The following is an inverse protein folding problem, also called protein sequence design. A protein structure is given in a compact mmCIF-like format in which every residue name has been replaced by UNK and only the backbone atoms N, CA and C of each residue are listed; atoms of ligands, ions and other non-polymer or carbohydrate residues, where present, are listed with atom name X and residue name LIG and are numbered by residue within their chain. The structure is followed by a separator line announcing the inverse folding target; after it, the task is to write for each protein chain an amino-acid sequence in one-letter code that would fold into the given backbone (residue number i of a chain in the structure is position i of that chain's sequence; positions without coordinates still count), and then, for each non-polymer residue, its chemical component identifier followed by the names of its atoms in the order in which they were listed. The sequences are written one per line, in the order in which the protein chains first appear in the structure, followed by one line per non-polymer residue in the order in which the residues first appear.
data_IF_030948098097
#
_entry.id   IF_030948098097
#
_cell.length_a   1.000
_cell.length_b   1.000
_cell.length_c   1.000
_cell.angle_alpha   90.00
_cell.angle_beta   90.00
_cell.angle_gamma   90.00
#
_symmetry.space_group_name_H-M   'P 1'
#
loop_
_entity.id
_entity.type
_entity.pdbx_description
1 polymer ?
#
# COMPACT_ATOMS: atom_id res chain seq x y z
N UNK A 1 -19.26 -57.78 -40.13
CA UNK A 1 -20.29 -57.06 -41.18
C UNK A 1 -19.97 -55.50 -41.26
N UNK A 2 -20.01 -54.84 -42.72
CA UNK A 2 -19.38 -54.54 -43.80
C UNK A 2 -20.03 -53.18 -42.64
N UNK A 3 -18.65 -51.88 -42.75
CA UNK A 3 -19.31 -50.35 -42.98
C UNK A 3 -19.69 -50.07 -44.13
N UNK A 4 -20.24 -48.89 -44.37
CA UNK A 4 -20.40 -47.62 -45.16
C UNK A 4 -21.04 -48.36 -46.86
N UNK A 5 -21.79 -47.17 -46.91
CA UNK A 5 -22.56 -46.67 -48.45
C UNK A 5 -23.13 -45.73 -47.39
N UNK A 6 -23.76 -43.99 -48.04
CA UNK A 6 -23.01 -43.05 -48.80
C UNK A 6 -24.02 -42.27 -48.92
N UNK A 7 -23.53 -40.43 -48.97
CA UNK A 7 -24.09 -39.31 -49.08
C UNK A 7 -25.53 -39.22 -50.06
N UNK A 8 -26.07 -38.34 -49.65
CA UNK A 8 -26.21 -37.27 -51.06
C UNK A 8 -26.54 -36.08 -50.31
N UNK A 9 -25.85 -34.89 -50.58
CA UNK A 9 -25.63 -33.24 -50.18
C UNK A 9 -26.87 -33.08 -50.89
N UNK A 10 -27.48 -31.75 -49.81
CA UNK A 10 -27.60 -30.22 -50.07
C UNK A 10 -27.96 -29.17 -49.59
N UNK A 11 -27.75 -27.85 -49.04
CA UNK A 11 -28.53 -26.61 -48.35
C UNK A 11 -29.25 -26.44 -47.47
N UNK A 12 -28.04 -26.33 -46.41
CA UNK A 12 -28.39 -24.23 -46.26
C UNK A 12 -29.73 -23.95 -45.48
N UNK A 13 -29.26 -23.41 -44.03
CA UNK A 13 -30.65 -22.74 -43.57
C UNK A 13 -30.09 -22.20 -42.42
N UNK A 14 -28.68 -21.47 -42.10
CA UNK A 14 -29.12 -19.82 -41.56
C UNK A 14 -29.07 -19.89 -40.00
N UNK A 15 -28.26 -19.55 -39.20
CA UNK A 15 -27.84 -19.18 -37.62
C UNK A 15 -28.30 -18.16 -37.83
N UNK A 16 -29.53 -17.30 -37.60
CA UNK A 16 -29.57 -16.39 -36.87
C UNK A 16 -31.26 -15.99 -36.30
N UNK A 17 -31.69 -16.65 -35.15
CA UNK A 17 -32.24 -16.25 -34.45
C UNK A 17 -31.59 -16.09 -33.14
N UNK A 18 -31.66 -14.89 -32.54
CA UNK A 18 -30.65 -14.17 -31.31
C UNK A 18 -32.20 -14.40 -30.28
N UNK A 19 -31.82 -15.24 -28.70
CA UNK A 19 -32.62 -14.73 -27.79
C UNK A 19 -32.00 -13.36 -27.44
N UNK A 20 -32.33 -12.86 -27.21
CA UNK A 20 -32.55 -11.15 -26.86
C UNK A 20 -33.02 -11.41 -24.97
N UNK A 21 -31.83 -11.77 -24.29
CA UNK A 21 -31.45 -11.88 -23.41
C UNK A 21 -31.66 -10.28 -23.12
N UNK A 22 -32.41 -9.59 -22.32
CA UNK A 22 -33.06 -7.88 -21.59
C UNK A 22 -31.76 -8.00 -20.63
N UNK A 23 -30.42 -7.76 -20.35
CA UNK A 23 -29.84 -7.31 -18.84
C UNK A 23 -30.23 -6.21 -18.32
N UNK A 24 -31.72 -6.75 -17.19
CA UNK A 24 -32.04 -5.80 -15.84
C UNK A 24 -30.77 -4.60 -16.11
N UNK A 25 -30.60 -3.42 -16.02
CA UNK A 25 -30.12 -2.39 -16.09
C UNK A 25 -30.37 -2.53 -14.32
N UNK A 26 -28.47 -3.19 -13.77
CA UNK A 26 -28.60 -2.88 -12.07
C UNK A 26 -28.61 -1.74 -12.00
N UNK A 27 -29.40 -1.10 -11.47
CA UNK A 27 -29.37 -0.04 -10.52
C UNK A 27 -28.49 0.32 -9.48
N UNK A 28 -27.35 1.00 -9.54
CA UNK A 28 -26.27 0.91 -8.61
C UNK A 28 -26.52 2.07 -7.56
N UNK A 29 -26.66 1.81 -6.30
CA UNK A 29 -27.22 2.55 -5.08
C UNK A 29 -26.04 3.85 -5.68
N UNK A 30 -26.82 4.86 -5.22
CA UNK A 30 -25.72 6.18 -5.33
C UNK A 30 -25.21 6.75 -3.98
N UNK A 31 -23.92 6.53 -3.58
CA UNK A 31 -23.05 6.69 -2.60
C UNK A 31 -23.46 8.07 -1.76
N UNK A 32 -23.17 7.66 -0.29
CA UNK A 32 -23.34 8.87 0.35
C UNK A 32 -22.35 9.49 0.87
N UNK A 33 -22.00 10.57 1.41
CA UNK A 33 -20.73 11.11 1.80
C UNK A 33 -20.94 11.77 3.41
N UNK A 34 -19.73 11.01 3.93
CA UNK A 34 -19.86 11.53 5.48
C UNK A 34 -18.65 12.26 5.92
N UNK A 35 -18.28 13.16 4.82
CA UNK A 35 -16.91 14.10 5.60
C UNK A 35 -17.48 14.77 6.61
N UNK A 36 -16.56 15.12 7.53
CA UNK A 36 -16.82 15.88 8.61
C UNK A 36 -17.45 17.45 8.24
N UNK A 37 -17.79 18.38 8.62
CA UNK A 37 -18.23 19.44 8.23
C UNK A 37 -17.07 20.45 8.47
N UNK A 38 -15.72 20.28 9.72
CA UNK A 38 -14.23 20.89 9.25
C UNK A 38 -13.83 20.08 8.53
N UNK A 39 -14.05 19.26 7.44
CA UNK A 39 -13.04 19.11 6.25
C UNK A 39 -14.22 19.48 5.07
N UNK A 40 -15.37 19.64 5.22
CA UNK A 40 -15.93 19.59 3.66
C UNK A 40 -15.89 20.95 2.52
N UNK A 41 -14.80 21.82 2.89
CA UNK A 41 -14.09 23.12 2.80
C UNK A 41 -13.14 23.32 2.62
N UNK A 42 -12.51 21.82 2.72
CA UNK A 42 -10.65 21.66 2.76
C UNK A 42 -10.86 21.89 0.69
N UNK A 43 -9.37 21.80 0.55
CA UNK A 43 -9.01 21.63 -1.14
C UNK A 43 -9.78 22.83 -2.21
N UNK A 44 -10.56 23.54 -1.44
CA UNK A 44 -11.36 24.37 -2.74
C UNK A 44 -10.56 25.05 -2.95
N UNK A 45 -9.47 25.33 -2.77
CA UNK A 45 -8.28 26.14 -3.72
C UNK A 45 -7.47 25.64 -4.47
N UNK A 46 -7.66 24.66 -4.54
CA UNK A 46 -7.03 23.59 -5.71
C UNK A 46 -7.25 23.54 -7.00
N UNK A 47 -6.58 22.99 -7.92
CA UNK A 47 -6.81 22.43 -9.48
C UNK A 47 -7.78 21.20 -9.95
N UNK A 48 -8.11 20.92 -8.62
CA UNK A 48 -9.35 19.46 -8.51
C UNK A 48 -10.71 19.86 -9.06
N UNK A 49 -11.48 18.97 -9.70
CA UNK A 49 -12.21 19.15 -9.64
C UNK A 49 -13.52 19.36 -8.97
N UNK A 50 -14.55 19.31 -8.64
CA UNK A 50 -15.31 18.99 -7.34
C UNK A 50 -15.52 17.41 -7.11
N UNK A 51 -15.91 16.99 -8.06
CA UNK A 51 -16.12 15.25 -7.99
C UNK A 51 -15.13 15.03 -7.57
N UNK A 52 -13.83 15.29 -7.80
CA UNK A 52 -12.39 14.64 -7.69
C UNK A 52 -12.04 15.14 -6.09
N UNK A 53 -12.11 16.56 -5.90
CA UNK A 53 -12.02 16.77 -4.20
C UNK A 53 -13.10 16.67 -3.17
N UNK A 54 -14.49 16.01 -3.33
CA UNK A 54 -15.36 15.54 -2.57
C UNK A 54 -14.75 13.65 -2.50
N UNK A 55 -14.31 13.11 -3.70
CA UNK A 55 -13.87 12.03 -3.70
C UNK A 55 -12.69 11.63 -2.82
N UNK A 56 -11.48 12.23 -3.04
CA UNK A 56 -10.21 12.23 -2.37
C UNK A 56 -10.73 12.00 -0.79
N UNK A 57 -11.99 13.79 -0.62
CA UNK A 57 -11.93 13.59 0.88
C UNK A 57 -12.51 12.60 1.76
N UNK A 58 -13.31 12.18 1.00
CA UNK A 58 -14.08 10.95 1.55
C UNK A 58 -13.19 9.82 1.61
N UNK A 59 -12.39 9.94 0.65
CA UNK A 59 -11.57 8.52 0.66
C UNK A 59 -10.42 8.46 2.08
N UNK A 60 -9.97 9.73 2.05
CA UNK A 60 -9.27 10.46 3.28
C UNK A 60 -9.94 9.95 4.76
N UNK A 61 -11.52 10.09 4.84
CA UNK A 61 -12.15 10.13 5.95
C UNK A 61 -12.03 8.84 5.86
N UNK A 62 -12.80 8.22 5.25
CA UNK A 62 -13.31 6.42 5.12
C UNK A 62 -11.78 5.77 5.74
N UNK A 63 -10.59 6.14 4.94
CA UNK A 63 -9.66 5.37 5.48
C UNK A 63 -9.06 5.97 7.08
N UNK A 64 -9.56 7.09 7.67
CA UNK A 64 -8.96 7.34 8.82
C UNK A 64 -10.13 6.48 10.01
N UNK A 65 -11.47 6.75 9.40
CA UNK A 65 -12.00 5.69 10.42
C UNK A 65 -11.49 4.25 10.33
N UNK A 66 -11.40 3.79 9.48
CA UNK A 66 -11.00 2.45 9.10
C UNK A 66 -10.22 1.88 10.04
N UNK A 67 -8.97 2.99 9.88
CA UNK A 67 -7.67 2.40 10.57
C UNK A 67 -7.50 2.80 12.19
N UNK A 68 -8.16 3.64 12.68
CA UNK A 68 -8.27 4.32 13.95
C UNK A 68 -9.60 4.28 14.28
N UNK A 69 -10.37 3.57 14.39
CA UNK A 69 -11.81 3.30 15.08
C UNK A 69 -12.15 4.20 16.12
N UNK A 70 -11.07 4.47 17.41
CA UNK A 70 -11.10 4.90 18.32
C UNK A 70 -10.46 5.79 18.87
N UNK A 71 -10.80 6.98 18.96
CA UNK A 71 -10.05 8.31 19.20
C UNK A 71 -10.58 9.38 20.26
N UNK A 72 -9.86 9.72 20.98
CA UNK A 72 -10.25 10.94 21.99
C UNK A 72 -9.90 12.21 21.82
N UNK A 73 -8.96 12.77 21.36
CA UNK A 73 -8.27 13.47 20.63
C UNK A 73 -9.33 14.44 19.03
N UNK A 74 -9.99 14.60 19.23
CA UNK A 74 -10.52 15.08 17.48
C UNK A 74 -9.40 15.93 17.03
N UNK A 75 -8.95 17.16 17.50
CA UNK A 75 -8.28 17.79 16.65
C UNK A 75 -6.94 16.99 15.83
N UNK A 76 -6.26 15.97 16.79
CA UNK A 76 -5.33 15.00 16.37
C UNK A 76 -6.14 14.24 14.97
N UNK A 77 -7.53 13.61 15.38
CA UNK A 77 -7.86 13.07 14.47
C UNK A 77 -8.12 13.39 13.28
N UNK A 78 -8.27 14.85 12.98
CA UNK A 78 -8.61 15.39 11.78
C UNK A 78 -7.47 15.93 11.45
N UNK A 79 -6.53 15.82 11.65
CA UNK A 79 -4.91 16.28 11.28
C UNK A 79 -4.71 15.16 10.78
N UNK A 80 -4.81 13.74 11.10
CA UNK A 80 -4.40 12.57 10.66
C UNK A 80 -5.30 12.39 9.22
N UNK A 81 -6.49 12.72 9.41
CA UNK A 81 -7.08 12.67 8.26
C UNK A 81 -7.15 13.79 7.11
N UNK A 82 -6.75 14.82 7.40
CA UNK A 82 -5.98 15.54 6.35
C UNK A 82 -4.86 15.10 5.49
N UNK A 83 -3.78 14.33 6.68
CA UNK A 83 -2.40 13.71 5.82
C UNK A 83 -2.47 13.12 5.24
N UNK A 84 -4.06 12.21 5.52
CA UNK A 84 -4.32 11.15 4.49
C UNK A 84 -5.09 11.36 3.56
N UNK A 85 -6.08 12.17 3.58
CA UNK A 85 -5.90 12.99 2.24
C UNK A 85 -4.94 13.60 1.34
N UNK A 86 -3.98 14.26 1.65
CA UNK A 86 -3.03 14.45 0.75
C UNK A 86 -2.14 13.36 0.42
N UNK A 87 -1.80 12.45 0.95
CA UNK A 87 -1.54 10.75 0.76
C UNK A 87 -2.01 10.21 -0.56
N UNK A 88 -3.58 10.42 -1.13
CA UNK A 88 -4.41 9.61 -1.57
C UNK A 88 -3.95 10.69 -2.62
N UNK A 89 -4.11 11.96 -2.55
CA UNK A 89 -4.09 12.98 -3.88
C UNK A 89 -2.56 12.75 -4.26
N UNK A 90 -1.55 12.69 -3.11
CA UNK A 90 -0.66 12.20 -4.23
C UNK A 90 -0.46 11.27 -4.96
N UNK A 91 -1.04 10.03 -3.80
CA UNK A 91 -1.00 8.33 -5.43
C UNK A 91 -1.48 8.86 -6.51
N UNK A 92 -2.66 9.86 -6.44
CA UNK A 92 -3.40 9.87 -7.99
C UNK A 92 -2.55 11.16 -8.67
N UNK A 93 -2.38 12.05 -8.31
CA UNK A 93 -2.07 13.55 -8.93
C UNK A 93 -0.59 14.04 -8.01
N UNK A 94 0.33 13.55 -8.30
CA UNK A 94 1.65 13.37 -7.89
C UNK A 94 2.44 14.73 -8.64
N UNK A 95 1.19 15.43 -9.63
CA UNK A 95 2.12 16.77 -10.05
C UNK A 95 2.00 17.68 -9.33
N UNK A 96 0.62 17.73 -8.51
CA UNK A 96 0.70 19.20 -7.60
C UNK A 96 1.22 18.73 -6.24
N UNK A 97 2.18 18.19 -6.12
CA UNK A 97 3.25 17.77 -4.90
C UNK A 97 4.65 17.84 -5.05
N UNK A 98 5.25 19.04 -4.85
CA UNK A 98 6.69 19.21 -4.89
C UNK A 98 7.49 19.60 -3.44
N UNK A 99 7.27 18.32 -2.59
CA UNK A 99 7.66 18.83 -1.20
C UNK A 99 9.10 19.63 -1.03
N UNK A 100 9.83 19.81 -1.81
CA UNK A 100 11.21 20.14 -2.08
C UNK A 100 11.25 22.20 -2.30
N UNK A 101 9.70 22.51 -2.59
CA UNK A 101 9.42 23.70 -3.46
C UNK A 101 8.38 24.36 -1.98
N UNK A 102 7.43 23.45 -1.39
CA UNK A 102 6.95 23.99 -0.44
C UNK A 102 6.16 22.99 0.44
N UNK A 103 5.96 23.20 1.77
CA UNK A 103 5.30 22.84 2.78
C UNK A 103 3.49 22.75 2.76
N UNK A 104 3.11 23.53 1.64
CA UNK A 104 1.68 23.30 1.33
C UNK A 104 1.15 22.33 0.14
N UNK A 105 0.59 21.42 0.58
CA UNK A 105 0.21 19.55 0.47
C UNK A 105 -1.24 20.06 -0.19
N UNK A 106 -1.36 20.47 -1.77
CA UNK A 106 -3.09 20.36 -1.78
C UNK A 106 -4.05 20.79 -1.18
N UNK A 107 -3.81 22.02 -0.70
CA UNK A 107 -4.62 23.50 0.35
C UNK A 107 -4.75 23.44 1.60
N UNK A 108 -3.47 22.50 2.48
CA UNK A 108 -2.77 21.72 3.84
C UNK A 108 -1.51 21.94 4.05
N UNK A 109 -0.98 23.03 5.06
CA UNK A 109 0.36 23.25 5.44
C UNK A 109 0.60 21.79 6.12
N UNK A 110 1.53 20.46 5.46
CA UNK A 110 2.03 19.27 5.77
C UNK A 110 2.52 19.80 7.42
N UNK A 111 3.76 20.83 7.67
CA UNK A 111 4.35 20.88 9.49
C UNK A 111 2.92 21.19 10.14
N UNK A 112 2.05 21.85 9.75
CA UNK A 112 1.05 22.41 10.64
C UNK A 112 -0.08 20.86 10.90
N UNK A 113 -0.13 20.59 9.91
CA UNK A 113 -0.55 19.21 10.17
C UNK A 113 -0.19 18.49 11.20
N UNK A 114 1.09 18.00 10.75
CA UNK A 114 2.04 17.07 11.94
C UNK A 114 2.50 17.51 13.28
N UNK A 115 2.57 18.61 13.41
CA UNK A 115 2.59 20.06 14.86
C UNK A 115 1.08 19.85 15.44
N UNK A 116 0.07 19.80 14.81
CA UNK A 116 -1.47 19.12 15.35
C UNK A 116 -1.18 17.69 15.76
N UNK A 117 -0.79 16.87 14.89
CA UNK A 117 -0.90 15.28 15.28
C UNK A 117 0.47 14.92 16.65
N UNK A 118 1.26 15.05 15.68
CA UNK A 118 2.36 14.56 16.62
C UNK A 118 2.90 15.67 18.03
N UNK A 119 2.41 17.45 17.96
CA UNK A 119 3.43 17.85 18.72
C UNK A 119 3.14 17.45 20.04
N UNK A 120 4.21 17.64 20.95
CA UNK A 120 4.53 17.23 22.60
C UNK A 120 4.58 15.95 22.72
N UNK A 121 4.68 14.85 21.48
CA UNK A 121 4.96 13.70 21.36
C UNK A 121 6.71 13.12 21.34
N UNK A 122 7.00 12.15 21.67
CA UNK A 122 8.49 12.43 21.81
C UNK A 122 8.77 11.85 19.71
N UNK A 123 8.04 11.35 19.43
CA UNK A 123 8.17 10.80 17.89
C UNK A 123 7.67 11.66 16.93
N UNK A 124 7.50 13.17 17.26
CA UNK A 124 7.58 14.53 16.39
C UNK A 124 8.24 14.55 15.25
N UNK A 125 9.64 14.55 15.42
CA UNK A 125 10.52 14.97 14.46
C UNK A 125 10.58 13.25 13.71
N UNK A 126 10.18 12.73 14.49
CA UNK A 126 11.02 10.99 13.60
C UNK A 126 9.41 11.20 12.35
N UNK A 127 8.22 11.29 13.01
CA UNK A 127 6.96 10.91 12.36
C UNK A 127 7.11 11.87 10.96
N UNK A 128 7.01 13.14 10.95
CA UNK A 128 7.38 14.21 10.66
C UNK A 128 8.21 13.92 9.43
N UNK A 129 9.79 13.31 9.58
CA UNK A 129 10.68 12.62 8.39
C UNK A 129 10.33 11.66 7.79
N UNK A 130 8.96 10.81 8.63
CA UNK A 130 8.55 9.51 7.99
C UNK A 130 7.79 9.88 6.70
N UNK A 131 6.68 10.99 6.93
CA UNK A 131 5.42 11.32 5.86
C UNK A 131 6.22 12.01 5.01
N UNK A 132 7.40 12.96 5.18
CA UNK A 132 7.86 13.73 4.08
C UNK A 132 9.10 12.49 3.33
N UNK A 133 8.82 11.31 3.78
CA UNK A 133 9.79 10.14 3.26
C UNK A 133 8.77 9.68 1.95
N UNK A 134 7.55 9.53 2.62
CA UNK A 134 6.38 9.29 2.01
C UNK A 134 6.16 9.86 0.92
N UNK A 135 5.74 11.07 1.07
CA UNK A 135 5.75 12.11 -0.26
C UNK A 135 6.89 12.31 -1.29
N UNK A 136 8.00 12.31 -1.08
CA UNK A 136 9.10 12.48 -1.94
C UNK A 136 9.02 10.72 -2.87
N UNK A 137 8.58 9.69 -1.88
CA UNK A 137 8.41 8.27 -3.12
C UNK A 137 7.48 8.82 -3.96
N UNK A 138 6.48 8.78 -3.48
CA UNK A 138 5.07 8.69 -4.32
C UNK A 138 5.11 10.04 -5.06
N UNK A 139 5.16 11.30 -5.15
CA UNK A 139 5.34 11.84 -6.02
C UNK A 139 6.13 11.61 -7.25
N UNK A 140 7.70 11.06 -6.83
CA UNK A 140 8.48 10.98 -8.24
C UNK A 140 8.14 9.44 -8.50
N UNK A 141 6.96 8.39 -8.26
CA UNK A 141 6.52 7.30 -8.39
C UNK A 141 5.11 7.83 -9.88
N UNK A 142 4.72 8.99 -9.41
CA UNK A 142 3.56 9.11 -10.06
C UNK A 142 3.06 10.17 -10.60
N UNK A 143 4.66 10.78 -10.70
CA UNK A 143 4.94 12.21 -11.40
C UNK A 143 4.83 11.68 -12.94
N UNK A 144 3.70 13.18 -13.84
CA UNK A 144 3.30 12.91 -15.10
C UNK A 144 4.88 12.98 -16.22
N UNK A 145 6.24 13.81 -15.62
CA UNK A 145 6.89 14.27 -16.27
C UNK A 145 7.84 12.76 -16.90
N UNK A 146 7.34 11.63 -15.73
CA UNK A 146 7.89 10.12 -16.19
C UNK A 146 9.60 10.32 -16.13
N UNK A 147 9.94 11.08 -15.09
CA UNK A 147 11.63 11.68 -15.88
C UNK A 147 12.62 10.33 -15.10
N UNK A 148 11.96 9.28 -15.05
CA UNK A 148 12.79 7.90 -15.20
C UNK A 148 13.58 8.82 -13.73
N UNK A 149 13.24 9.59 -12.83
CA UNK A 149 14.43 10.03 -11.53
C UNK A 149 14.87 8.42 -11.02
N UNK A 150 16.55 9.36 -10.88
CA UNK A 150 17.49 8.06 -10.74
C UNK A 150 16.67 7.29 -9.24
N UNK A 151 15.86 8.23 -8.20
CA UNK A 151 15.60 8.06 -6.75
C UNK A 151 14.06 6.74 -6.94
N UNK A 152 13.88 6.92 -7.86
CA UNK A 152 12.50 6.11 -8.16
C UNK A 152 13.11 4.70 -8.26
N UNK A 153 14.24 4.68 -9.49
CA UNK A 153 14.74 3.20 -9.75
C UNK A 153 15.69 2.79 -8.34
N UNK A 154 16.31 3.43 -7.92
CA UNK A 154 16.71 3.53 -6.78
C UNK A 154 15.62 2.55 -5.74
N UNK A 155 15.11 3.14 -5.34
CA UNK A 155 13.51 2.57 -4.64
C UNK A 155 13.49 1.36 -5.40
N UNK A 156 13.12 1.05 -6.75
CA UNK A 156 12.73 -0.04 -6.72
C UNK A 156 13.78 -1.23 -7.31
N UNK A 157 14.92 -1.14 -6.83
CA UNK A 157 16.10 -1.52 -6.76
C UNK A 157 16.22 -2.32 -5.29
N UNK A 158 15.95 -1.28 -4.66
CA UNK A 158 16.27 -1.24 -2.90
C UNK A 158 15.44 -2.49 -2.64
N UNK A 159 13.72 -2.40 -3.00
CA UNK A 159 13.03 -3.14 -2.62
C UNK A 159 13.21 -4.82 -2.65
N UNK A 160 14.11 -4.62 -3.90
CA UNK A 160 14.73 -6.39 -4.12
C UNK A 160 15.71 -6.28 -3.48
N UNK A 161 16.41 -5.36 -2.87
CA UNK A 161 17.43 -6.08 -2.03
C UNK A 161 17.75 -7.30 -1.09
N UNK A 162 16.89 -7.02 -0.12
CA UNK A 162 16.66 -7.33 1.08
C UNK A 162 15.15 -7.59 1.48
N UNK A 163 14.51 -8.37 2.00
CA UNK A 163 13.19 -8.34 3.23
C UNK A 163 13.55 -7.72 4.10
N UNK A 164 14.36 -7.48 4.85
CA UNK A 164 14.43 -6.19 6.06
C UNK A 164 14.85 -5.01 4.91
N UNK A 165 15.39 -4.25 4.36
CA UNK A 165 14.81 -3.17 3.34
C UNK A 165 13.57 -3.37 2.65
N UNK A 166 13.32 -4.34 2.37
CA UNK A 166 12.00 -4.11 1.71
C UNK A 166 10.83 -3.82 2.39
N UNK A 167 10.76 -4.58 3.28
CA UNK A 167 9.84 -4.07 5.06
C UNK A 167 10.04 -2.65 5.42
N UNK A 168 11.46 -2.32 5.43
CA UNK A 168 11.14 -0.59 5.84
C UNK A 168 11.06 0.29 4.88
N UNK A 169 10.74 0.22 3.43
CA UNK A 169 10.53 0.96 2.50
C UNK A 169 9.27 0.96 2.39
N UNK A 170 8.37 -0.38 2.83
CA UNK A 170 7.45 -0.74 2.19
C UNK A 170 6.55 0.09 3.88
N UNK A 171 6.75 -0.14 4.82
CA UNK A 171 6.62 0.71 5.91
C UNK A 171 6.16 1.92 5.82
N UNK A 172 7.07 2.74 5.33
CA UNK A 172 7.18 4.38 4.68
C UNK A 172 5.84 4.72 3.49
N UNK A 173 6.19 3.84 2.58
CA UNK A 173 5.30 4.03 1.53
C UNK A 173 3.71 3.36 1.95
N UNK A 174 3.70 2.59 3.04
CA UNK A 174 2.46 2.49 3.71
C UNK A 174 1.94 2.62 4.82
N UNK A 175 3.12 3.95 5.35
CA UNK A 175 1.96 4.48 6.22
C UNK A 175 1.79 4.06 7.53
N UNK A 176 2.96 2.81 7.81
CA UNK A 176 2.50 1.39 8.46
C UNK A 176 2.82 2.03 9.80
N UNK A 177 3.96 2.46 10.78
CA UNK A 177 4.66 2.98 11.36
C UNK A 177 3.74 4.67 12.06
N UNK A 178 3.90 5.18 10.85
CA UNK A 178 3.23 6.27 11.06
C UNK A 178 1.83 6.43 11.58
N UNK A 179 1.13 5.61 10.76
CA UNK A 179 -0.57 5.55 11.69
C UNK A 179 -0.47 4.77 12.85
N UNK A 180 0.69 3.65 13.20
CA UNK A 180 0.42 3.49 14.19
C UNK A 180 0.67 4.45 15.32
N UNK A 181 1.64 5.46 15.12
CA UNK A 181 1.98 6.76 16.26
C UNK A 181 0.67 7.26 15.86
N UNK A 182 0.10 7.48 14.96
CA UNK A 182 -1.33 8.54 14.96
C UNK A 182 -2.05 7.77 15.63
N UNK A 183 -2.37 6.65 15.81
CA UNK A 183 -3.25 6.20 16.54
C UNK A 183 -3.26 6.24 17.92
N UNK A 184 -1.80 6.07 18.58
CA UNK A 184 -1.58 6.13 19.98
C UNK A 184 -1.67 8.02 19.89
N UNK A 185 -1.11 8.80 18.87
CA UNK A 185 -1.49 10.16 19.35
C UNK A 185 -2.85 10.93 19.74
N UNK A 186 -4.09 10.25 18.64
CA UNK A 186 -5.05 10.38 18.55
C UNK A 186 -6.08 10.26 19.77
N UNK A 187 -5.03 9.16 20.68
CA UNK A 187 -5.47 8.94 21.99
C UNK A 187 -5.18 9.26 23.00
N UNK A 188 -4.23 10.93 23.18
CA UNK A 188 -3.12 10.97 24.10
C UNK A 188 -2.28 9.81 24.66
N UNK A 189 -2.27 8.93 23.98
CA UNK A 189 -1.41 7.67 25.02
C UNK A 189 0.42 7.99 24.86
N UNK A 190 0.57 7.89 26.41
CA UNK A 190 2.23 8.34 26.39
C UNK A 190 3.55 7.35 25.84
N UNK A 191 3.78 7.61 24.21
CA UNK A 191 4.73 7.21 23.30
C UNK A 191 6.09 6.97 23.95
N UNK A 192 6.07 7.97 24.97
CA UNK A 192 7.76 7.98 26.00
C UNK A 192 7.16 6.17 26.57
N UNK A 193 6.40 5.69 27.04
CA UNK A 193 6.28 4.27 27.66
C UNK A 193 5.65 3.48 26.74
N UNK A 194 4.61 3.88 26.01
CA UNK A 194 4.06 3.07 24.99
C UNK A 194 4.36 2.69 23.90
N UNK A 195 5.47 3.11 22.62
CA UNK A 195 6.17 3.01 22.08
C UNK A 195 7.17 1.81 21.72
N UNK A 196 7.04 1.50 20.46
CA UNK A 196 8.11 0.07 20.22
C UNK A 196 9.41 0.13 20.16
N UNK A 197 10.27 -0.49 20.23
CA UNK A 197 11.58 -0.26 19.25
C UNK A 197 11.67 -0.44 17.99
N UNK A 198 12.47 -0.02 17.51
CA UNK A 198 13.18 0.24 15.63
C UNK A 198 12.57 -1.89 15.33
N UNK A 199 13.00 -2.60 16.01
CA UNK A 199 12.89 -3.85 15.51
C UNK A 199 12.05 -4.56 15.90
N UNK A 200 11.10 -4.05 16.91
CA UNK A 200 9.54 -4.73 17.16
C UNK A 200 8.73 -3.67 16.10
N UNK A 201 8.56 -2.70 15.81
CA UNK A 201 7.99 -1.64 14.74
C UNK A 201 8.40 -2.69 13.51
N UNK A 202 9.33 -2.47 13.03
CA UNK A 202 9.48 -3.27 11.62
C UNK A 202 8.90 -4.65 11.90
N UNK A 203 8.80 -5.61 13.02
CA UNK A 203 8.39 -6.85 12.61
C UNK A 203 6.92 -6.61 12.70
N UNK A 204 6.08 -5.46 13.17
CA UNK A 204 4.74 -5.55 13.15
C UNK A 204 4.41 -4.84 12.28
N UNK A 205 5.17 -3.37 11.05
CA UNK A 205 5.34 -3.79 10.47
C UNK A 205 5.02 -4.48 8.86
N UNK A 206 6.11 -5.67 9.08
CA UNK A 206 5.52 -7.13 8.21
C UNK A 206 4.50 -7.76 8.15
N UNK A 207 4.39 -7.54 9.64
CA UNK A 207 2.91 -8.56 9.89
C UNK A 207 1.94 -7.73 8.74
N UNK A 208 1.41 -6.34 9.31
CA UNK A 208 0.54 -5.21 8.67
C UNK A 208 1.09 -5.29 6.80
N UNK A 209 1.80 -5.59 6.49
CA UNK A 209 2.22 -5.48 5.23
C UNK A 209 1.97 -7.12 4.58
N UNK A 210 2.50 -7.81 5.14
CA UNK A 210 2.56 -9.30 4.64
C UNK A 210 1.13 -9.73 4.64
N UNK A 211 -0.31 -9.54 5.58
CA UNK A 211 -1.21 -9.76 5.87
C UNK A 211 -2.36 -8.37 4.06
N UNK A 212 -2.12 -7.44 4.47
CA UNK A 212 -2.33 -6.77 3.01
C UNK A 212 -1.89 -7.08 1.91
N UNK A 213 -0.70 -6.96 1.08
CA UNK A 213 -0.14 -7.96 0.49
C UNK A 213 -0.75 -9.37 0.20
N UNK A 214 -1.15 -9.99 0.97
CA UNK A 214 -1.75 -11.21 0.99
C UNK A 214 -3.28 -11.27 0.31
N UNK A 215 -4.07 -10.23 0.62
CA UNK A 215 -5.20 -9.72 0.32
C UNK A 215 -5.43 -9.08 -1.49
N UNK A 216 -4.19 -8.23 -1.25
CA UNK A 216 -4.05 -7.12 -2.90
C UNK A 216 -3.53 -8.00 -3.59
N UNK A 217 -2.99 -8.76 -3.43
CA UNK A 217 -1.53 -9.72 -4.24
C UNK A 217 -2.28 -9.75 -5.97
N UNK A 218 -3.55 -10.21 -6.13
CA UNK A 218 -3.82 -10.22 -7.77
C UNK A 218 -4.10 -9.03 -7.68
N UNK A 219 -4.47 -8.02 -7.59
CA UNK A 219 -4.44 -6.46 -7.67
C UNK A 219 -3.27 -5.88 -7.94
N UNK A 220 -2.61 -5.91 -7.02
CA UNK A 220 -0.79 -5.60 -7.43
C UNK A 220 -0.46 -6.07 -8.27
N UNK A 221 -0.58 -7.37 -8.79
CA UNK A 221 -0.07 -8.34 -10.12
C UNK A 221 -0.91 -7.52 -10.89
N UNK A 222 -2.19 -7.52 -11.07
CA UNK A 222 -2.73 -6.69 -11.97
C UNK A 222 -2.32 -5.44 -12.24
N UNK A 223 -2.11 -4.54 -11.68
CA UNK A 223 -1.26 -3.28 -11.45
C UNK A 223 0.14 -3.16 -12.25
N UNK A 224 0.86 -4.01 -11.60
CA UNK A 224 2.16 -4.37 -12.25
C UNK A 224 3.15 -3.43 -10.95
N UNK A 225 2.23 -3.55 -10.05
CA UNK A 225 2.82 -2.76 -8.98
C UNK A 225 4.39 -3.69 -8.34
N UNK A 226 5.54 -2.48 -8.12
CA UNK A 226 6.44 -2.83 -7.18
C UNK A 226 6.66 -3.68 -6.31
N UNK A 227 5.59 -3.11 -5.29
CA UNK A 227 5.45 -2.97 -3.86
C UNK A 227 4.54 -4.27 -3.27
N UNK A 228 4.88 -5.78 -3.35
CA UNK A 228 4.34 -6.63 -2.92
C UNK A 228 5.32 -7.82 -2.71
N UNK A 229 4.95 -8.24 -1.64
CA UNK A 229 6.40 -9.15 -0.88
C UNK A 229 6.03 -10.50 -1.44
N UNK A 230 4.96 -10.65 -1.53
CA UNK A 230 4.98 -12.25 -2.98
C UNK A 230 5.56 -12.38 -4.08
N UNK A 231 5.79 -10.74 -4.81
CA UNK A 231 6.85 -11.12 -5.98
C UNK A 231 7.95 -11.75 -5.65
N UNK A 232 8.59 -11.32 -4.52
CA UNK A 232 9.86 -11.91 -4.04
C UNK A 232 9.80 -13.21 -3.78
N UNK A 233 8.84 -13.82 -2.49
CA UNK A 233 8.82 -15.30 -2.22
C UNK A 233 8.25 -15.86 -3.16
N UNK A 234 7.29 -15.99 -3.90
CA UNK A 234 6.55 -16.72 -4.65
C UNK A 234 5.03 -16.33 -4.08
N UNK A 235 3.98 -16.54 -5.03
CA UNK A 235 2.87 -16.63 -4.97
C UNK A 235 1.77 -17.88 -4.28
N UNK A 236 2.92 -19.08 -4.71
CA UNK A 236 2.84 -20.85 -3.60
C UNK A 236 2.57 -19.85 -2.20
N UNK A 237 3.68 -19.35 -1.39
CA UNK A 237 3.66 -19.19 0.00
C UNK A 237 2.72 -17.97 0.34
N UNK A 238 2.00 -17.78 -0.30
CA UNK A 238 0.49 -16.86 0.34
C UNK A 238 -0.22 -17.46 1.10
N UNK A 239 -0.38 -18.79 0.98
CA UNK A 239 -1.43 -19.35 1.91
C UNK A 239 -0.90 -19.74 3.23
N UNK A 240 0.98 -19.86 3.53
CA UNK A 240 1.33 -20.38 4.68
C UNK A 240 1.55 -19.36 5.11
N UNK A 241 2.27 -18.16 4.21
CA UNK A 241 2.74 -16.88 5.34
C UNK A 241 1.40 -16.00 5.64
N UNK A 242 0.46 -16.15 4.86
CA UNK A 242 -0.85 -15.64 5.58
C UNK A 242 -1.70 -15.84 6.57
N UNK A 243 -1.63 -17.31 6.89
CA UNK A 243 -1.97 -17.68 8.22
C UNK A 243 -0.67 -17.52 9.07
N UNK A 244 0.74 -17.54 8.97
CA UNK A 244 1.58 -17.32 9.53
C UNK A 244 1.27 -15.69 10.47
N UNK A 245 1.12 -14.79 9.77
CA UNK A 245 1.37 -13.63 9.88
C UNK A 245 -0.44 -13.52 10.80
N UNK A 246 -1.39 -14.02 10.44
CA UNK A 246 -2.49 -13.91 11.13
C UNK A 246 -2.57 -14.59 12.58
N UNK A 247 -2.38 -15.64 12.88
CA UNK A 247 -2.24 -16.24 13.82
C UNK A 247 -1.32 -15.36 14.57
N UNK A 248 0.25 -14.73 14.28
CA UNK A 248 0.79 -13.58 14.90
C UNK A 248 0.06 -12.75 15.62
N UNK A 249 -0.27 -11.90 14.89
CA UNK A 249 -1.38 -11.24 15.04
C UNK A 249 -2.17 -11.17 16.51
N UNK A 250 -3.37 -12.09 16.25
CA UNK A 250 -3.91 -13.02 17.32
C UNK A 250 -3.16 -13.13 18.58
N UNK A 251 -1.82 -13.89 18.90
CA UNK A 251 -0.93 -14.11 19.64
C UNK A 251 -0.78 -12.42 20.14
N UNK A 252 -0.21 -11.71 19.76
CA UNK A 252 0.21 -10.37 19.69
C UNK A 252 -1.03 -9.79 20.98
N UNK A 253 -2.43 -10.01 20.26
CA UNK A 253 -3.58 -9.66 20.58
C UNK A 253 -3.69 -10.22 22.13
N UNK A 254 -3.71 -11.63 22.23
CA UNK A 254 -3.86 -12.20 22.99
C UNK A 254 -2.68 -12.19 24.34
N UNK A 255 -1.58 -11.38 24.39
CA UNK A 255 -0.69 -11.46 25.15
C UNK A 255 -0.64 -9.91 25.33
N UNK A 256 -1.33 -8.97 24.97
CA UNK A 256 -1.75 -7.78 24.86
C UNK A 256 -2.97 -7.22 25.68
N UNK A 257 -3.98 -8.43 25.91
CA UNK A 257 -5.40 -8.56 26.63
C UNK A 257 -5.37 -7.64 27.37
N UNK A 258 -4.38 -7.50 28.13
CA UNK A 258 -4.58 -6.45 29.13
C UNK A 258 -3.90 -5.20 29.47
N UNK A 259 -3.48 -4.83 28.11
CA UNK A 259 -2.74 -2.87 27.91
C UNK A 259 -3.65 -2.60 26.68
N UNK A 260 -4.55 -1.71 27.38
CA UNK A 260 -5.68 -1.10 26.62
C UNK A 260 -4.85 -0.55 25.78
N UNK A 261 -3.48 0.20 25.68
CA UNK A 261 -2.72 1.35 25.19
C UNK A 261 -2.58 0.65 23.82
N UNK A 262 -2.26 -1.17 23.70
CA UNK A 262 -1.68 -2.13 22.89
C UNK A 262 -2.87 -1.84 21.85
N UNK A 263 -4.28 -1.60 22.87
CA UNK A 263 -5.45 -1.99 21.64
C UNK A 263 -5.34 -0.72 20.71
N UNK A 264 -5.18 0.11 20.66
CA UNK A 264 -4.60 1.41 19.41
C UNK A 264 -4.23 0.65 18.75
N UNK A 265 -2.56 0.12 19.29
CA UNK A 265 -2.05 -0.65 17.69
C UNK A 265 -2.63 -1.20 16.58
N UNK A 266 -3.24 -2.86 17.71
CA UNK A 266 -3.72 -3.72 17.24
C UNK A 266 -4.63 -3.79 16.02
N UNK A 267 -5.87 -2.64 16.85
CA UNK A 267 -7.22 -2.22 16.20
C UNK A 267 -6.21 -1.86 14.46
N UNK A 268 -5.71 -1.08 14.56
CA UNK A 268 -4.75 -0.42 13.08
C UNK A 268 -4.80 -1.55 11.99
N UNK A 269 -3.60 -2.89 13.03
CA UNK A 269 -3.58 -3.88 12.53
C UNK A 269 -3.66 -4.61 11.98
N UNK A 270 -5.47 -4.80 12.68
CA UNK A 270 -6.44 -5.71 11.92
C UNK A 270 -6.78 -5.13 11.25
N UNK A 271 -7.29 -3.98 10.93
CA UNK A 271 -7.69 -2.61 9.84
C UNK A 271 -7.02 -3.51 7.97
N UNK A 272 -6.03 -2.97 8.16
CA UNK A 272 -4.82 -2.49 7.57
C UNK A 272 -4.45 -4.62 6.88
N UNK A 273 -4.77 -5.12 8.16
CA UNK A 273 -4.34 -6.31 7.30
C UNK A 273 -5.06 -7.38 6.96
N UNK A 274 -6.43 -6.64 6.79
CA UNK A 274 -7.61 -7.66 6.08
C UNK A 274 -9.13 -6.00 5.49
N UNK A 275 -9.53 -6.10 7.09
CA UNK A 275 -11.15 -5.50 7.04
C UNK A 275 -10.86 -4.01 6.19
N UNK A 276 -9.86 -3.27 5.93
CA UNK A 276 -10.31 -1.95 5.07
C UNK A 276 -10.17 -2.41 3.54
N UNK A 277 -10.09 -3.61 3.27
CA UNK A 277 -9.99 -3.97 1.79
C UNK A 277 -11.63 -4.18 1.46
N UNK A 278 -12.75 -4.76 2.63
CA UNK A 278 -13.90 -4.64 2.62
C UNK A 278 -14.74 -3.65 2.87
N UNK A 279 -14.47 -2.53 3.83
CA UNK A 279 -14.82 -1.86 4.34
C UNK A 279 -14.78 -0.35 3.47
N UNK A 280 -14.21 0.00 2.80
CA UNK A 280 -13.25 1.12 1.82
C UNK A 280 -13.73 0.89 0.18
N UNK A 281 -14.37 2.08 -0.10
CA UNK A 281 -14.49 2.36 -1.75
C UNK A 281 -13.39 2.53 -2.23
N UNK A 282 -12.15 2.71 -1.58
CA UNK A 282 -11.19 2.48 -2.20
C UNK A 282 -10.97 1.19 -2.83
N UNK A 283 -11.17 -0.12 -2.00
CA UNK A 283 -11.07 -1.16 -2.38
C UNK A 283 -12.52 -2.49 -2.56
N UNK A 284 -12.87 -1.52 -3.11
CA UNK A 284 -14.60 -1.69 -3.69
C UNK A 284 -14.79 -3.37 -3.74
N UNK A 285 -14.67 -4.64 -2.88
CA UNK A 285 -14.66 -5.74 -3.22
C UNK A 285 -16.26 -6.01 -2.80
N UNK A 286 -17.16 -5.50 -2.13
CA UNK A 286 -18.24 -5.40 -1.94
C UNK A 286 -19.28 -4.82 -3.46
N UNK A 287 -18.86 -4.15 -4.43
CA UNK A 287 -19.79 -3.70 -5.21
C UNK A 287 -18.87 -4.67 -6.18
N UNK A 288 -17.81 -5.20 -6.43
CA UNK A 288 -17.00 -6.06 -7.48
C UNK A 288 -18.43 -7.58 -6.79
N UNK A 289 -18.71 -8.22 -6.46
CA UNK A 289 -19.85 -8.95 -5.59
C UNK A 289 -19.69 -9.69 -4.79
N UNK A 290 -18.71 -8.98 -3.76
CA UNK A 290 -18.05 -9.55 -2.58
C UNK A 290 -16.38 -10.61 -2.92
N UNK A 291 -15.94 -10.43 -3.91
CA UNK A 291 -15.22 -10.97 -4.27
C UNK A 291 -13.40 -10.36 -4.21
N UNK A 292 -12.96 -10.98 -3.11
CA UNK A 292 -11.69 -10.21 -2.94
C UNK A 292 -11.02 -11.02 -3.34
N UNK A 293 -9.78 -10.76 -4.81
CA UNK A 293 -8.79 -11.02 -5.15
C UNK A 293 -9.43 -11.99 -6.16
N UNK A 294 -10.08 -11.28 -7.24
CA UNK A 294 -10.69 -12.29 -8.56
C UNK A 294 -9.36 -12.85 -9.18
N UNK A 295 -9.91 -13.61 -9.76
CA UNK A 295 -8.85 -14.17 -10.69
C UNK A 295 -8.66 -12.77 -11.75
N UNK A 296 -6.85 -12.77 -12.10
CA UNK A 296 -6.31 -12.21 -12.67
C UNK A 296 -6.98 -12.57 -14.18
N UNK A 297 -8.33 -11.41 -14.93
CA UNK A 297 -8.77 -12.07 -16.75
C UNK A 297 -8.16 -10.49 -17.20
N UNK A 298 -7.89 -11.24 -18.52
CA UNK A 298 -7.62 -9.86 -19.11
C UNK A 298 -8.93 -8.68 -19.30
N UNK A 299 -10.29 -8.89 -18.60
CA UNK A 299 -11.06 -7.56 -18.34
C UNK A 299 -10.89 -7.18 -17.00
N UNK A 300 -10.58 -7.68 -16.48
CA UNK A 300 -9.70 -7.51 -14.91
C UNK A 300 -8.64 -6.14 -15.01
N UNK A 301 -7.50 -6.92 -15.67
CA UNK A 301 -6.28 -6.28 -16.07
C UNK A 301 -6.58 -5.15 -17.05
N UNK A 302 -7.18 -4.63 -17.77
CA UNK A 302 -7.83 -4.03 -18.79
C UNK A 302 -8.74 -2.96 -17.84
N UNK A 303 -9.31 -3.66 -16.78
CA UNK A 303 -10.46 -2.19 -16.27
C UNK A 303 -9.25 -1.64 -15.39
N UNK A 304 -8.36 -2.42 -14.41
CA UNK A 304 -7.17 -2.10 -13.85
C UNK A 304 -6.56 -0.81 -14.51
N UNK A 305 -5.94 -1.02 -15.47
CA UNK A 305 -5.43 -0.17 -16.08
C UNK A 305 -6.00 0.76 -17.17
N UNK A 306 -7.58 1.09 -16.90
CA UNK A 306 -7.75 1.69 -17.09
C UNK A 306 -9.14 2.56 -16.28
N UNK A 307 -8.35 2.75 -14.83
CA UNK A 307 -8.83 3.25 -13.46
C UNK A 307 -10.68 2.52 -13.46
N UNK A 308 -11.08 1.42 -13.53
CA UNK A 308 -12.37 1.28 -13.66
C UNK A 308 -12.35 0.69 -12.01
N UNK A 309 -11.88 0.07 -11.19
CA UNK A 309 -12.10 -0.21 -9.64
C UNK A 309 -10.96 0.55 -8.97
N UNK A 310 -10.07 0.69 -9.63
CA UNK A 310 -8.43 1.38 -8.41
C UNK A 310 -7.58 1.85 -9.61
N UNK A 311 -6.93 2.90 -9.10
CA UNK A 311 -6.45 4.00 -9.60
C UNK A 311 -4.94 3.95 -10.34
N UNK A 312 -5.34 3.92 -11.56
CA UNK A 312 -3.73 3.56 -12.67
C UNK A 312 -4.28 4.41 -13.37
N UNK A 313 -3.57 5.82 -13.84
CA UNK A 313 -3.61 6.69 -14.35
C UNK A 313 -2.89 6.54 -16.02
N UNK A 314 -4.07 6.65 -16.75
CA UNK A 314 -3.93 7.03 -18.08
C UNK A 314 -3.42 7.73 -18.72
N UNK A 315 -2.03 7.03 -19.37
CA UNK A 315 -1.24 8.29 -20.66
C UNK A 315 -0.80 9.04 -20.76
N UNK A 316 0.19 9.65 -21.31
CA UNK A 316 0.33 9.90 -22.73
C UNK A 316 2.06 9.57 -23.15
N UNK A 317 2.33 8.49 -24.25
CA UNK A 317 3.87 8.39 -25.14
C UNK A 317 4.78 9.78 -25.13
N UNK A 318 4.41 10.67 -23.55
CA UNK A 318 5.50 11.60 -24.00
C UNK A 318 6.61 11.62 -23.52
N UNK A 319 7.89 11.81 -24.43
CA UNK A 319 9.14 11.65 -24.19
C UNK A 319 9.38 12.58 -23.15
N UNK A 320 10.06 11.11 -22.15
CA UNK A 320 10.66 11.11 -20.90
C UNK A 320 11.72 12.32 -20.63
N UNK A 321 11.70 13.36 -20.39
CA UNK A 321 13.07 14.29 -19.64
C UNK A 321 13.46 13.31 -18.42
N UNK A 322 14.62 12.82 -18.80
CA UNK A 322 15.38 12.31 -17.81
C UNK A 322 16.04 13.90 -16.85
N UNK A 323 15.78 14.08 -15.97
CA UNK A 323 16.40 15.04 -14.81
C UNK A 323 16.64 14.25 -13.27
N UNK A 324 18.24 14.13 -13.55
CA UNK A 324 18.56 13.11 -12.06
C UNK A 324 18.68 14.07 -11.13
N UNK A 325 17.55 14.12 -9.95
CA UNK A 325 17.22 14.61 -8.62
C UNK A 325 17.89 14.10 -8.02
N UNK A 326 17.98 12.93 -7.95
CA UNK A 326 19.00 12.43 -6.63
C UNK A 326 19.74 12.92 -5.67
N UNK A 327 20.84 13.68 -6.27
CA UNK A 327 21.23 14.07 -5.78
C UNK A 327 21.31 15.66 -4.89
N UNK A 328 20.08 16.47 -5.07
CA UNK A 328 19.58 17.25 -4.88
C UNK A 328 18.36 16.74 -3.19
N UNK A 329 17.61 15.48 -3.34
CA UNK A 329 17.25 14.45 -2.60
C UNK A 329 17.96 14.42 -1.40
N UNK A 330 19.23 13.71 -1.94
CA UNK A 330 20.40 12.99 -0.65
C UNK A 330 20.88 14.69 -0.06
N UNK A 331 21.01 15.83 -0.57
CA UNK A 331 21.66 16.80 0.47
C UNK A 331 20.06 17.44 0.72
N UNK A 332 19.52 17.10 1.04
CA UNK A 332 18.24 16.88 2.09
C UNK A 332 17.97 15.86 2.53
N UNK A 333 18.10 15.02 2.63
CA UNK A 333 18.29 14.07 3.49
C UNK A 333 17.60 13.80 4.93
N UNK A 334 18.37 14.72 5.91
CA UNK A 334 18.16 14.75 7.35
C UNK A 334 16.22 15.57 7.61
N UNK A 335 15.94 16.14 6.24
CA UNK A 335 14.51 16.82 6.39
C UNK A 335 13.34 15.29 5.58
N UNK A 336 14.05 14.90 4.40
CA UNK A 336 12.78 14.38 3.20
C UNK A 336 13.05 12.97 3.68
N UNK A 337 13.74 12.14 3.98
CA UNK A 337 14.55 10.84 4.02
C UNK A 337 14.44 10.51 5.39
N UNK A 338 13.98 8.78 5.86
CA UNK A 338 13.99 8.36 7.00
C UNK A 338 15.07 7.49 7.08
N UNK A 339 15.95 7.65 8.89
CA UNK A 339 16.92 7.32 8.71
C UNK A 339 17.45 5.57 7.98
N UNK A 340 18.71 6.32 7.66
CA UNK A 340 18.65 4.79 6.53
C UNK A 340 18.38 4.44 5.20
N UNK A 341 17.31 5.42 4.82
CA UNK A 341 16.57 5.37 3.16
C UNK A 341 17.85 6.12 2.17
N UNK A 342 18.61 6.95 2.22
CA UNK A 342 19.54 7.29 1.23
C UNK A 342 20.81 6.09 1.49
N UNK A 343 21.12 5.44 2.49
CA UNK A 343 21.60 4.23 2.68
C UNK A 343 21.11 3.15 2.39
N UNK A 344 20.05 2.55 1.84
CA UNK A 344 19.22 1.61 1.74
C UNK A 344 19.52 2.11 0.14
N UNK A 345 19.24 3.60 -0.62
CA UNK A 345 19.31 3.43 -1.74
C UNK A 345 20.19 3.27 -2.65
N UNK A 346 21.41 3.72 -2.02
CA UNK A 346 22.91 3.57 -2.40
C UNK A 346 23.40 2.34 -2.14
N UNK A 347 22.84 1.46 -1.19
CA UNK A 347 23.82 0.30 -1.29
C UNK A 347 22.88 -0.81 -2.43
N UNK A 348 21.51 -0.48 -2.93
CA UNK A 348 20.53 -1.33 -3.85
C UNK A 348 21.49 -1.18 -5.36
N UNK A 349 22.62 -0.10 -5.03
CA UNK A 349 23.24 -0.01 -6.25
C UNK A 349 24.64 -0.68 -6.64
N UNK A 350 25.43 -0.72 -4.99
CA UNK A 350 26.85 -1.28 -4.84
C UNK A 350 26.78 -2.71 -5.27
N UNK A 351 25.82 -3.55 -4.41
CA UNK A 351 25.67 -5.04 -4.14
C UNK A 351 24.69 -5.33 -4.92
N UNK A 352 24.67 -5.37 -6.29
CA UNK A 352 23.70 -5.70 -7.02
C UNK A 352 23.69 -7.71 -7.28
N UNK A 353 23.19 -8.09 -7.30
CA UNK A 353 23.34 -9.86 -7.46
C UNK A 353 23.21 -9.48 -9.10
N UNK A 354 23.81 -9.92 -9.59
CA UNK A 354 24.22 -10.34 -11.39
C UNK A 354 23.03 -10.74 -12.09
N UNK A 355 22.64 -12.08 -11.48
CA UNK A 355 21.69 -13.08 -11.73
C UNK A 355 20.13 -12.52 -11.66
N UNK A 356 19.98 -11.56 -10.52
CA UNK A 356 18.46 -11.02 -10.38
C UNK A 356 18.03 -9.64 -11.78
N UNK A 357 17.21 -9.89 -12.15
CA UNK A 357 16.74 -9.34 -13.39
C UNK A 357 15.92 -8.03 -12.97
N UNK A 358 16.93 -6.87 -13.45
CA UNK A 358 16.35 -5.37 -13.18
C UNK A 358 15.53 -4.85 -14.35
N UNK A 359 14.78 -3.71 -14.26
CA UNK A 359 14.13 -3.69 -15.47
C UNK A 359 14.82 -1.80 -15.82
N UNK A 360 15.05 -1.67 -17.30
CA UNK A 360 15.14 0.24 -17.52
C UNK A 360 13.99 0.66 -17.23
N UNK A 361 12.82 -0.04 -17.37
CA UNK A 361 11.64 0.75 -17.35
C UNK A 361 10.38 0.11 -16.27
N UNK A 362 9.90 0.96 -15.04
CA UNK A 362 9.00 0.47 -14.03
C UNK A 362 7.64 -0.43 -14.40
N UNK A 363 7.30 -0.96 -13.83
CA UNK A 363 5.53 -1.55 -13.84
C UNK A 363 5.28 -3.19 -14.86
N UNK A 364 4.64 -3.58 -14.54
CA UNK A 364 4.62 -4.74 -15.43
C UNK A 364 4.75 -4.59 -16.91
N UNK A 365 5.22 -5.29 -17.95
CA UNK A 365 5.60 -5.37 -19.28
C UNK A 365 4.20 -6.23 -19.86
N UNK A 366 3.79 -7.52 -19.27
CA UNK A 366 3.38 -8.48 -19.53
C UNK A 366 1.87 -8.30 -18.31
N UNK A 367 0.92 -8.90 -18.76
CA UNK A 367 0.10 -9.48 -17.53
C UNK A 367 0.41 -10.94 -17.08
N UNK A 368 0.33 -10.79 -15.68
CA UNK A 368 0.15 -11.67 -14.57
C UNK A 368 1.73 -11.43 -14.13
N UNK A 369 2.16 -10.18 -14.16
CA UNK A 369 3.76 -10.06 -13.74
C UNK A 369 3.48 -8.78 -12.67
N UNK A 370 4.62 -9.07 -11.62
CA UNK A 370 4.74 -7.94 -10.78
C UNK A 370 5.54 -6.52 -11.80
N UNK A 371 5.86 -5.74 -11.46
CA UNK A 371 6.71 -4.20 -11.59
C UNK A 371 8.46 -4.67 -11.68
N UNK A 372 8.43 -5.07 -10.10
CA UNK A 372 9.53 -5.13 -9.28
C UNK A 372 10.83 -5.64 -9.91
N UNK A 373 11.72 -5.71 -9.21
CA UNK A 373 13.12 -6.92 -9.12
C UNK A 373 12.59 -8.40 -9.64
N UNK A 374 13.05 -8.88 -10.26
CA UNK A 374 13.08 -10.35 -10.49
C UNK A 374 14.21 -10.99 -10.35
N UNK A 375 14.16 -12.01 -8.82
CA UNK A 375 14.88 -12.46 -7.42
C UNK A 375 15.38 -13.97 -8.83
N UNK A 376 16.89 -14.02 -8.52
CA UNK A 376 16.96 -15.64 -9.18
C UNK A 376 16.97 -16.33 -8.08
N UNK A 377 16.93 -17.63 -8.22
CA UNK A 377 16.58 -18.74 -6.97
C UNK A 377 17.19 -18.64 -6.05
N UNK A 378 18.74 -18.25 -6.19
CA UNK A 378 19.53 -17.93 -4.24
C UNK A 378 18.97 -17.28 -3.50
N UNK A 379 18.77 -16.15 -4.08
CA UNK A 379 18.47 -14.65 -3.77
C UNK A 379 16.85 -14.96 -3.21
N UNK A 380 15.66 -15.61 -3.78
CA UNK A 380 14.84 -15.73 -3.74
C UNK A 380 14.90 -16.93 -2.47
N UNK A 381 15.54 -17.74 -1.94
CA UNK A 381 15.34 -18.72 -1.23
C UNK A 381 15.81 -17.87 0.31
N UNK A 382 17.06 -16.77 0.07
CA UNK A 382 17.41 -16.06 1.42
C UNK A 382 16.06 -15.13 2.01
N UNK A 383 15.43 -14.98 0.92
CA UNK A 383 13.63 -14.06 1.24
C UNK A 383 12.95 -15.02 1.83
N UNK A 384 12.79 -16.49 1.71
CA UNK A 384 12.14 -17.61 2.14
C UNK A 384 12.77 -17.89 3.25
N UNK A 385 13.64 -18.27 3.35
CA UNK A 385 14.09 -18.11 4.79
C UNK A 385 13.97 -17.33 6.17
N UNK A 386 14.04 -15.77 5.62
CA UNK A 386 14.17 -14.76 6.06
C UNK A 386 12.54 -14.59 6.55
N UNK A 387 11.41 -15.01 5.90
CA UNK A 387 10.20 -15.44 6.29
C UNK A 387 9.68 -16.36 7.06
N UNK A 388 10.35 -17.33 7.10
CA UNK A 388 10.21 -18.65 7.81
C UNK A 388 11.09 -18.84 9.44
N UNK A 389 12.06 -17.89 9.12
CA UNK A 389 12.35 -17.05 10.91
C UNK A 389 11.67 -16.30 11.62
N UNK A 390 10.25 -15.86 11.00
CA UNK A 390 9.42 -14.72 11.20
C UNK A 390 9.14 -15.23 13.01
N UNK A 391 8.91 -16.41 13.64
CA UNK A 391 7.82 -17.25 14.53
C UNK A 391 9.16 -16.57 15.81
N UNK A 392 10.87 -16.98 15.15
CA UNK A 392 11.51 -17.54 16.17
C UNK A 392 12.29 -15.44 16.42
N UNK A 393 11.80 -14.63 15.53
CA UNK A 393 12.08 -13.71 15.56
C UNK A 393 10.97 -12.58 16.57
N UNK A 394 9.61 -13.11 16.36
CA UNK A 394 8.60 -12.53 16.85
C UNK A 394 8.80 -12.51 18.59
N UNK A 395 9.43 -14.30 18.81
CA UNK A 395 9.35 -14.69 20.15
C UNK A 395 10.52 -14.10 21.09
N UNK A 396 11.22 -13.80 20.16
CA UNK A 396 12.75 -13.00 20.39
C UNK A 396 12.67 -11.09 20.87
N UNK A 397 11.35 -10.65 19.93
CA UNK A 397 11.10 -9.71 20.32
C UNK A 397 10.13 -8.79 21.37
N UNK A 398 9.21 -10.12 21.18
CA UNK A 398 7.84 -9.88 22.24
C UNK A 398 8.06 -11.03 23.11
N UNK A 399 8.66 -11.22 24.18
CA UNK A 399 8.84 -12.41 25.02
C UNK A 399 7.48 -12.93 26.00
N UNK A 400 6.48 -11.68 25.79
CA UNK A 400 5.19 -12.05 26.14
C UNK A 400 4.40 -13.47 25.35
N UNK A 401 5.06 -13.42 24.32
CA UNK A 401 4.85 -14.82 23.20
C UNK A 401 4.67 -15.86 24.25
N UNK A 402 5.85 -15.70 24.23
CA UNK A 402 6.26 -17.57 24.97
C UNK A 402 5.23 -18.09 26.26
N UNK A 403 4.61 -16.56 26.50
CA UNK A 403 3.54 -17.57 28.13
C UNK A 403 2.43 -17.90 27.46
N UNK A 404 2.18 -18.03 26.03
CA UNK A 404 0.85 -18.10 25.80
C UNK A 404 0.49 -19.75 25.71
N UNK A 405 -0.16 -20.44 25.99
CA UNK A 405 -0.66 -21.74 25.77
C UNK A 405 -0.49 -22.43 24.21
N UNK A 406 0.73 -23.23 24.55
CA UNK A 406 0.98 -24.27 22.89
C UNK A 406 1.13 -23.40 21.95
N UNK A 407 1.53 -21.88 21.92
CA UNK A 407 1.90 -21.18 20.67
C UNK A 407 3.21 -21.49 19.74
N UNK A 408 3.99 -22.18 20.29
CA UNK A 408 5.24 -22.20 19.39
C UNK A 408 6.37 -23.79 20.14
N UNK A 409 5.38 -24.95 20.23
CA UNK A 409 6.12 -26.02 20.28
C UNK A 409 6.21 -26.90 18.82
#
# INVERSE_FOLDING_TARGET
MTVNTSESSARGTDLSQGASATKAAVTVPKSRWFIPKEMQNDMLNTSLSEEMRIEVLNTGWEYTRAVIPIWSNWARYLAFARILTAEFTCEFCGDLFRPEETDEMVGYNLQEQVDILFGGTPLHKEMEREIRSFFVSVSEKVSSAKDGSDLFRRHTNALGHSAKDYYRLRDCDGTIRFTMAAALACNDIDMSKHWFNEEQVQLLAEICLGLYDSVAYFKHRAEGEISNFFAYVGGDMRLEMTHLYRELLWALEAAWATKPESTHVTNFMRQVGGTIHMTMRRYRFIEDGLTIGRPETAQVVEGTRNNVNLWYRIEPNTKVIKADRYPGWVALKERFMFEGLAECLDRSEADECPDCVRRDDYGAQDIYQFGGVALCAKCKQEWIDYVRCLPARAAKLFPELKKLPEYWD
#
